data_IF_404545733880
#
_entry.id   IF_404545733880
#
_cell.length_a   1.000
_cell.length_b   1.000
_cell.length_c   1.000
_cell.angle_alpha   90.00
_cell.angle_beta   90.00
_cell.angle_gamma   90.00
#
_symmetry.space_group_name_H-M   'P 1'
#
loop_
_entity.id
_entity.type
_entity.pdbx_description
1 polymer ?
#
# COMPACT_ATOMS: atom_id res chain seq x y z
N UNK A 1 -20.34 -11.43 -45.96
CA UNK A 1 -19.74 -12.42 -46.16
C UNK A 1 -18.16 -12.14 -46.52
N UNK A 2 -18.35 -11.62 -47.85
CA UNK A 2 -16.67 -11.42 -48.42
C UNK A 2 -16.11 -10.17 -47.84
N UNK A 3 -16.73 -9.32 -47.68
CA UNK A 3 -16.33 -8.06 -46.74
C UNK A 3 -16.02 -8.32 -45.74
N UNK A 4 -16.28 -8.97 -44.85
CA UNK A 4 -16.64 -9.44 -43.17
C UNK A 4 -15.26 -10.44 -43.19
N UNK A 5 -14.71 -11.17 -44.17
CA UNK A 5 -13.75 -11.90 -44.39
C UNK A 5 -12.33 -11.31 -44.82
N UNK A 6 -12.23 -9.98 -44.64
CA UNK A 6 -11.17 -8.94 -45.28
C UNK A 6 -10.78 -9.18 -46.73
N UNK A 7 -11.64 -9.52 -47.35
CA UNK A 7 -11.57 -9.42 -48.60
C UNK A 7 -12.21 -8.69 -49.65
N UNK A 8 -11.37 -7.96 -50.70
CA UNK A 8 -11.90 -6.89 -51.55
C UNK A 8 -12.81 -7.39 -52.51
N UNK A 9 -14.23 -7.54 -52.38
CA UNK A 9 -14.94 -7.67 -53.33
C UNK A 9 -14.94 -7.58 -55.03
N UNK A 10 -14.09 -6.47 -55.14
CA UNK A 10 -13.53 -5.60 -56.42
C UNK A 10 -11.97 -6.09 -57.15
N UNK A 11 -11.72 -7.46 -56.85
CA UNK A 11 -10.52 -8.16 -56.92
C UNK A 11 -11.17 -9.00 -58.49
N UNK A 12 -10.45 -8.61 -59.48
CA UNK A 12 -11.16 -9.66 -60.77
C UNK A 12 -11.09 -11.28 -60.26
N UNK A 13 -10.00 -11.78 -59.22
CA UNK A 13 -9.04 -13.11 -59.65
C UNK A 13 -10.03 -13.92 -58.48
N UNK A 14 -10.99 -13.52 -58.01
CA UNK A 14 -11.98 -13.95 -57.23
C UNK A 14 -13.26 -14.65 -57.46
N UNK A 15 -13.27 -16.04 -57.59
CA UNK A 15 -14.39 -16.48 -57.85
C UNK A 15 -15.69 -17.55 -56.90
N UNK A 16 -16.28 -16.12 -56.57
CA UNK A 16 -17.29 -17.13 -56.08
C UNK A 16 -18.32 -18.49 -56.24
N UNK A 17 -18.12 -19.31 -56.27
CA UNK A 17 -18.55 -20.87 -56.03
C UNK A 17 -19.45 -21.65 -55.17
N UNK A 18 -20.07 -21.64 -55.01
CA UNK A 18 -21.33 -22.65 -54.23
C UNK A 18 -21.68 -24.08 -54.32
N UNK A 19 -21.34 -25.00 -53.62
CA UNK A 19 -21.36 -26.87 -54.35
C UNK A 19 -22.52 -26.93 -52.82
N UNK A 20 -23.01 -28.19 -53.18
CA UNK A 20 -24.11 -28.55 -52.50
C UNK A 20 -23.54 -30.02 -52.63
N UNK A 21 -23.48 -30.54 -50.97
CA UNK A 21 -23.37 -31.99 -50.83
C UNK A 21 -23.82 -31.91 -49.32
N UNK A 22 -23.72 -33.47 -49.13
CA UNK A 22 -24.49 -33.85 -47.64
C UNK A 22 -23.46 -34.20 -46.88
N UNK A 23 -21.91 -34.00 -46.71
CA UNK A 23 -20.86 -33.33 -46.32
C UNK A 23 -19.87 -32.21 -46.68
N UNK A 24 -19.69 -31.48 -45.79
CA UNK A 24 -18.83 -30.18 -46.42
C UNK A 24 -17.64 -30.30 -46.22
N UNK A 25 -17.20 -31.53 -45.60
CA UNK A 25 -15.46 -32.08 -45.66
C UNK A 25 -15.07 -32.75 -46.91
N UNK A 26 -15.93 -33.55 -47.27
CA UNK A 26 -15.78 -34.09 -48.61
C UNK A 26 -16.26 -32.89 -49.71
N UNK A 27 -17.33 -32.07 -49.21
CA UNK A 27 -17.31 -31.37 -50.90
C UNK A 27 -16.08 -29.93 -50.86
N UNK A 28 -15.50 -29.93 -49.68
CA UNK A 28 -14.30 -29.15 -50.32
C UNK A 28 -13.07 -30.11 -50.40
N UNK A 29 -13.06 -31.30 -50.05
CA UNK A 29 -11.71 -31.61 -50.94
C UNK A 29 -11.88 -32.45 -51.78
N UNK A 30 -13.06 -33.19 -52.62
CA UNK A 30 -13.29 -32.92 -54.03
C UNK A 30 -13.00 -31.91 -54.49
N UNK A 31 -13.76 -30.49 -54.22
CA UNK A 31 -13.87 -29.55 -55.01
C UNK A 31 -12.15 -28.55 -54.90
N UNK A 32 -11.23 -28.93 -54.18
CA UNK A 32 -9.32 -28.23 -53.92
C UNK A 32 -8.80 -29.61 -55.06
N UNK A 33 -8.96 -30.47 -55.06
CA UNK A 33 -7.89 -31.94 -55.61
C UNK A 33 -8.15 -30.86 -57.05
N UNK A 34 -8.81 -30.75 -57.97
CA UNK A 34 -8.97 -30.06 -59.23
C UNK A 34 -8.44 -28.94 -60.08
N UNK A 35 -8.31 -28.33 -58.76
CA UNK A 35 -8.40 -26.95 -59.91
C UNK A 35 -7.21 -26.14 -59.15
N UNK A 36 -6.67 -26.16 -57.63
CA UNK A 36 -5.75 -25.70 -56.28
C UNK A 36 -5.20 -26.23 -55.59
N UNK A 37 -4.03 -25.68 -55.43
CA UNK A 37 -2.90 -25.96 -54.75
C UNK A 37 -2.61 -25.81 -53.18
N UNK A 38 -3.92 -24.71 -52.69
CA UNK A 38 -3.93 -24.36 -51.61
C UNK A 38 -4.74 -24.25 -51.25
N UNK A 39 -5.42 -24.27 -49.79
CA UNK A 39 -6.92 -24.70 -48.74
C UNK A 39 -6.76 -23.60 -47.81
N UNK A 40 -7.27 -22.45 -48.27
CA UNK A 40 -6.88 -21.91 -46.54
C UNK A 40 -8.27 -21.31 -45.78
N UNK A 41 -8.43 -22.37 -44.46
CA UNK A 41 -9.52 -22.43 -43.75
C UNK A 41 -9.76 -21.84 -42.42
N UNK A 42 -10.39 -20.42 -42.09
CA UNK A 42 -10.79 -20.35 -40.98
C UNK A 42 -10.90 -21.33 -39.45
N UNK A 43 -10.00 -20.87 -38.76
CA UNK A 43 -10.64 -21.67 -37.65
C UNK A 43 -11.46 -21.26 -36.65
N UNK A 44 -12.66 -21.89 -36.60
CA UNK A 44 -13.77 -22.19 -35.74
C UNK A 44 -13.46 -21.86 -34.20
N UNK A 45 -13.97 -20.88 -33.91
CA UNK A 45 -13.98 -20.29 -32.36
C UNK A 45 -15.07 -21.30 -31.75
N UNK A 46 -14.96 -22.65 -31.78
CA UNK A 46 -16.42 -22.83 -31.11
C UNK A 46 -15.64 -23.65 -29.69
N UNK A 47 -16.23 -23.72 -28.66
CA UNK A 47 -16.34 -23.95 -27.42
C UNK A 47 -15.64 -25.08 -27.09
N UNK A 48 -14.92 -25.28 -26.33
CA UNK A 48 -13.78 -27.05 -25.60
C UNK A 48 -14.93 -27.83 -25.80
N UNK A 49 -16.18 -28.43 -25.33
CA UNK A 49 -16.95 -29.29 -25.65
C UNK A 49 -17.44 -29.78 -27.41
N UNK A 50 -17.29 -28.90 -28.40
CA UNK A 50 -17.41 -28.86 -29.23
C UNK A 50 -16.64 -30.05 -29.69
N UNK A 51 -15.46 -29.24 -29.57
CA UNK A 51 -13.93 -29.57 -30.26
C UNK A 51 -13.70 -31.13 -30.09
N UNK A 52 -13.86 -31.02 -28.51
CA UNK A 52 -14.09 -32.76 -27.93
C UNK A 52 -14.50 -33.42 -28.66
N UNK A 53 -15.86 -33.29 -28.98
CA UNK A 53 -16.96 -33.97 -29.72
C UNK A 53 -16.58 -34.10 -31.06
N UNK A 54 -16.54 -32.83 -31.54
CA UNK A 54 -16.65 -33.10 -33.31
C UNK A 54 -15.38 -32.61 -33.41
N UNK A 55 -13.92 -33.09 -34.07
CA UNK A 55 -12.96 -32.93 -34.80
C UNK A 55 -13.41 -31.65 -35.74
N UNK A 56 -12.10 -30.70 -35.87
CA UNK A 56 -12.99 -29.09 -36.76
C UNK A 56 -12.74 -29.93 -38.02
N UNK A 57 -13.16 -28.82 -39.02
CA UNK A 57 -13.25 -28.59 -40.08
C UNK A 57 -12.23 -29.27 -40.95
N UNK A 58 -11.05 -28.79 -40.26
CA UNK A 58 -9.46 -28.35 -40.61
C UNK A 58 -9.10 -29.96 -39.92
N UNK A 59 -9.02 -30.44 -38.75
CA UNK A 59 -8.75 -32.05 -38.60
C UNK A 59 -9.63 -32.62 -39.32
N UNK A 60 -10.64 -32.46 -39.75
CA UNK A 60 -11.65 -33.64 -40.20
C UNK A 60 -10.70 -33.89 -42.18
N UNK A 61 -10.27 -32.67 -42.54
CA UNK A 61 -9.99 -32.61 -43.92
C UNK A 61 -8.44 -33.03 -43.45
N UNK A 62 -7.58 -32.88 -42.86
CA UNK A 62 -6.37 -33.21 -42.68
C UNK A 62 -6.13 -34.87 -42.48
N UNK A 63 -7.45 -35.49 -41.79
CA UNK A 63 -7.53 -36.67 -41.91
C UNK A 63 -7.62 -37.86 -43.06
N UNK A 64 -8.34 -36.91 -43.97
CA UNK A 64 -8.98 -37.69 -45.24
C UNK A 64 -7.72 -37.27 -46.30
N UNK A 65 -6.62 -36.95 -45.79
CA UNK A 65 -5.33 -37.75 -46.33
C UNK A 65 -5.57 -37.17 -48.28
N UNK A 66 -6.02 -36.23 -48.56
CA UNK A 66 -6.34 -35.60 -50.11
C UNK A 66 -4.74 -34.31 -49.90
N UNK A 67 -4.07 -34.89 -51.18
CA UNK A 67 -2.69 -34.07 -51.03
C UNK A 67 -3.02 -32.74 -51.94
N UNK A 68 -3.38 -31.93 -50.87
CA UNK A 68 -3.45 -30.28 -51.62
C UNK A 68 -3.15 -29.82 -50.06
N UNK A 69 -2.12 -28.73 -49.96
CA UNK A 69 -1.71 -28.24 -49.13
C UNK A 69 -2.78 -27.14 -48.46
N UNK A 70 -2.33 -27.19 -46.73
CA UNK A 70 -3.90 -26.47 -46.51
C UNK A 70 -3.25 -25.42 -45.13
N UNK A 71 -4.11 -24.21 -45.06
CA UNK A 71 -3.60 -23.35 -44.67
C UNK A 71 -4.54 -23.16 -43.42
N UNK A 72 -4.51 -23.20 -41.89
CA UNK A 72 -5.44 -22.92 -40.98
C UNK A 72 -5.46 -21.39 -40.84
N UNK A 73 -6.23 -20.29 -41.02
CA UNK A 73 -6.30 -18.69 -40.69
C UNK A 73 -7.03 -18.46 -39.48
N UNK A 74 -6.02 -18.20 -38.42
CA UNK A 74 -6.86 -17.89 -36.92
C UNK A 74 -6.93 -16.07 -37.20
N UNK A 75 -7.88 -15.84 -36.39
CA UNK A 75 -8.03 -14.07 -35.92
C UNK A 75 -6.42 -13.72 -35.49
N UNK A 76 -6.09 -12.83 -35.70
CA UNK A 76 -4.75 -12.16 -35.33
C UNK A 76 -4.98 -11.94 -33.59
N UNK A 77 -4.31 -12.28 -32.92
CA UNK A 77 -4.38 -12.08 -31.42
C UNK A 77 -4.61 -10.16 -31.28
N UNK A 78 -5.74 -9.86 -30.46
CA UNK A 78 -5.95 -8.56 -30.17
C UNK A 78 -4.63 -8.14 -29.51
N UNK A 79 -4.03 -6.52 -29.73
CA UNK A 79 -3.10 -5.93 -29.29
C UNK A 79 -2.48 -6.35 -28.29
N UNK A 80 -3.73 -6.13 -27.18
CA UNK A 80 -2.97 -5.98 -25.96
C UNK A 80 -2.97 -7.58 -25.47
N UNK A 81 -3.63 -8.70 -26.22
CA UNK A 81 -3.24 -10.24 -26.03
C UNK A 81 -1.47 -10.65 -26.05
N UNK A 82 -1.10 -9.77 -27.59
CA UNK A 82 -0.02 -9.82 -27.96
C UNK A 82 1.02 -8.85 -26.79
N UNK A 83 0.66 -8.25 -26.54
CA UNK A 83 2.03 -7.06 -25.56
C UNK A 83 1.93 -8.27 -24.65
N UNK A 84 0.32 -8.84 -23.74
CA UNK A 84 0.54 -9.37 -22.55
C UNK A 84 1.29 -10.81 -22.49
N UNK A 85 1.03 -11.43 -24.26
CA UNK A 85 1.90 -12.66 -23.91
C UNK A 85 3.56 -12.49 -23.96
N UNK A 86 3.75 -10.69 -24.68
CA UNK A 86 5.34 -11.00 -24.85
C UNK A 86 5.95 -10.41 -23.60
N UNK A 87 5.47 -9.92 -22.46
CA UNK A 87 5.63 -9.45 -21.31
C UNK A 87 5.44 -11.00 -20.41
N UNK A 88 5.15 -11.43 -20.51
CA UNK A 88 4.98 -12.72 -19.76
C UNK A 88 6.34 -13.38 -20.12
N UNK A 89 6.53 -13.52 -21.42
CA UNK A 89 7.65 -14.27 -22.17
C UNK A 89 8.76 -13.16 -21.61
N UNK A 90 8.81 -11.92 -21.62
CA UNK A 90 10.10 -10.99 -21.18
C UNK A 90 10.15 -11.62 -19.64
N UNK A 91 9.31 -11.38 -18.66
CA UNK A 91 9.42 -11.89 -17.08
C UNK A 91 9.83 -13.32 -16.88
N UNK A 92 9.28 -14.27 -17.78
CA UNK A 92 9.99 -15.68 -17.42
C UNK A 92 11.22 -15.88 -18.11
N UNK A 93 12.10 -15.34 -19.29
CA UNK A 93 13.18 -15.32 -19.08
C UNK A 93 14.11 -14.17 -18.47
N UNK A 94 13.50 -12.75 -17.72
CA UNK A 94 14.50 -12.25 -17.14
C UNK A 94 14.39 -12.64 -15.38
N UNK A 95 13.45 -13.29 -14.79
CA UNK A 95 12.92 -13.93 -13.85
C UNK A 95 13.57 -15.27 -13.62
N UNK A 96 14.33 -15.71 -12.48
CA UNK A 96 15.11 -17.14 -12.89
C UNK A 96 13.34 -17.79 -11.55
N UNK A 97 13.43 -18.93 -12.58
CA UNK A 97 11.70 -19.91 -12.29
C UNK A 97 12.34 -20.49 -10.87
N UNK A 98 11.94 -21.06 -10.25
CA UNK A 98 11.86 -21.77 -8.84
C UNK A 98 11.85 -23.40 -9.56
N UNK A 99 12.88 -23.87 -9.18
CA UNK A 99 13.03 -25.41 -9.09
C UNK A 99 11.76 -25.73 -8.41
N UNK A 100 11.27 -27.61 -8.44
CA UNK A 100 10.46 -28.05 -7.53
C UNK A 100 10.32 -28.28 -6.52
N UNK A 101 11.97 -28.47 -5.77
CA UNK A 101 12.33 -28.58 -4.30
C UNK A 101 12.65 -27.38 -3.56
N UNK A 102 12.96 -26.63 -3.78
CA UNK A 102 12.63 -25.07 -3.36
C UNK A 102 10.87 -24.60 -3.12
N UNK A 103 10.16 -24.83 -4.12
CA UNK A 103 8.93 -24.49 -4.61
C UNK A 103 7.83 -25.36 -2.99
N UNK A 104 8.95 -26.71 -2.36
CA UNK A 104 8.16 -27.44 -1.53
C UNK A 104 8.44 -26.97 -0.31
N UNK A 105 9.53 -26.74 -0.61
CA UNK A 105 10.17 -25.63 1.01
C UNK A 105 9.46 -25.03 1.70
N UNK A 106 9.06 -23.66 0.11
CA UNK A 106 8.67 -22.67 0.42
C UNK A 106 7.34 -22.59 1.03
N UNK A 107 6.27 -23.58 0.33
CA UNK A 107 4.93 -23.79 0.53
C UNK A 107 5.08 -24.30 2.21
N UNK A 108 5.62 -25.23 2.46
CA UNK A 108 5.85 -25.80 3.80
C UNK A 108 6.27 -24.92 5.03
N UNK A 109 7.28 -23.84 4.84
CA UNK A 109 7.73 -22.86 5.46
C UNK A 109 6.82 -21.63 5.90
N UNK A 110 5.66 -21.49 4.32
CA UNK A 110 4.71 -20.20 4.55
C UNK A 110 3.42 -21.01 5.53
N UNK A 111 3.17 -22.31 4.72
CA UNK A 111 2.05 -23.34 5.50
C UNK A 111 2.08 -23.00 7.28
N UNK A 112 3.56 -23.79 7.59
CA UNK A 112 3.83 -23.33 9.13
C UNK A 112 3.69 -22.37 9.60
N UNK A 113 4.12 -21.27 9.31
CA UNK A 113 4.24 -20.47 9.36
C UNK A 113 3.02 -19.69 9.63
N UNK A 114 2.27 -19.45 8.79
CA UNK A 114 0.29 -19.07 8.52
C UNK A 114 0.06 -19.45 9.49
N UNK A 115 0.05 -20.63 10.47
CA UNK A 115 -0.90 -21.13 11.22
C UNK A 115 -1.18 -20.54 12.47
N UNK A 116 -2.28 -20.53 13.44
CA UNK A 116 -2.01 -19.71 14.11
C UNK A 116 -1.33 -20.84 15.52
N UNK A 117 -0.36 -20.13 16.39
CA UNK A 117 0.00 -21.09 17.48
C UNK A 117 0.19 -19.85 18.43
N UNK A 118 0.73 -20.99 19.71
CA UNK A 118 0.93 -20.02 21.00
C UNK A 118 2.19 -18.85 20.74
N UNK A 119 3.37 -19.32 20.15
CA UNK A 119 4.31 -18.59 19.72
C UNK A 119 4.06 -17.21 18.66
N UNK A 120 3.18 -17.27 18.13
CA UNK A 120 2.41 -16.64 17.49
C UNK A 120 1.52 -15.18 17.93
N UNK A 121 0.77 -15.87 18.72
CA UNK A 121 0.10 -15.16 19.86
C UNK A 121 0.95 -14.67 20.94
N UNK A 122 2.20 -15.02 21.93
CA UNK A 122 3.09 -14.14 22.64
C UNK A 122 3.61 -13.07 21.60
N UNK A 123 4.51 -13.65 20.52
CA UNK A 123 5.29 -12.71 19.85
C UNK A 123 4.28 -11.42 19.50
N UNK A 124 3.43 -11.83 18.71
CA UNK A 124 1.75 -10.67 18.32
C UNK A 124 1.67 -9.99 19.14
N UNK A 125 1.71 -10.01 20.82
CA UNK A 125 1.19 -9.69 21.92
C UNK A 125 2.48 -8.99 22.78
N UNK A 126 3.80 -9.33 22.78
CA UNK A 126 5.09 -8.63 23.02
C UNK A 126 5.20 -7.40 21.74
N UNK A 127 5.20 -7.41 20.98
CA UNK A 127 5.48 -6.84 20.06
C UNK A 127 3.92 -5.51 19.82
N UNK A 128 3.41 -5.68 20.16
CA UNK A 128 2.22 -4.47 20.02
C UNK A 128 2.47 -4.07 21.23
N UNK A 129 2.44 -4.51 22.56
CA UNK A 129 3.08 -3.94 23.47
C UNK A 129 4.16 -2.74 23.36
N UNK A 130 5.20 -3.45 23.38
CA UNK A 130 6.10 -2.65 22.63
C UNK A 130 5.78 -1.55 21.77
N UNK A 131 5.62 -1.71 20.71
CA UNK A 131 5.16 -0.92 19.58
C UNK A 131 4.00 0.43 20.41
N UNK A 132 2.96 0.01 21.03
CA UNK A 132 2.10 1.09 21.86
C UNK A 132 2.99 1.46 23.06
N UNK A 133 4.13 1.12 23.41
CA UNK A 133 4.60 2.28 24.24
C UNK A 133 5.61 3.09 23.64
N UNK A 134 6.08 2.44 22.56
CA UNK A 134 6.97 2.92 21.22
C UNK A 134 6.39 4.10 21.27
N UNK A 135 5.09 3.55 20.29
CA UNK A 135 3.96 4.85 20.09
C UNK A 135 3.71 6.06 20.93
N UNK A 136 3.75 5.76 22.60
CA UNK A 136 3.27 6.50 23.28
C UNK A 136 4.74 7.46 23.90
N UNK A 137 5.72 6.93 23.62
CA UNK A 137 7.12 7.60 24.21
C UNK A 137 7.68 8.09 23.14
N UNK A 138 6.78 8.08 21.50
CA UNK A 138 6.96 9.10 20.29
C UNK A 138 8.44 8.48 19.79
N UNK A 139 8.81 7.35 20.11
CA UNK A 139 10.32 6.47 20.17
C UNK A 139 10.30 5.95 18.70
N UNK A 140 10.61 6.19 17.16
CA UNK A 140 10.38 5.54 16.20
C UNK A 140 11.54 4.76 16.05
N UNK A 141 12.37 4.52 17.16
CA UNK A 141 13.81 3.50 17.37
C UNK A 141 12.66 2.68 17.88
N UNK A 142 12.18 2.39 19.29
CA UNK A 142 11.23 1.21 19.75
C UNK A 142 10.24 0.68 19.05
N UNK A 143 9.61 1.75 17.74
CA UNK A 143 8.40 1.42 17.22
C UNK A 143 8.67 0.50 16.09
N UNK A 144 10.22 0.99 15.08
CA UNK A 144 10.99 -0.21 14.43
C UNK A 144 11.29 -1.48 15.30
N UNK A 145 12.18 -1.73 16.15
CA UNK A 145 12.32 -2.69 17.02
C UNK A 145 11.05 -3.90 17.04
N UNK A 146 10.00 -2.83 17.88
CA UNK A 146 8.85 -3.96 18.05
C UNK A 146 8.66 -4.75 16.61
N UNK A 147 8.52 -4.16 15.39
CA UNK A 147 7.90 -4.58 14.40
C UNK A 147 8.85 -5.73 13.85
N UNK A 148 9.88 -5.39 14.01
CA UNK A 148 11.07 -7.07 13.87
C UNK A 148 10.26 -8.00 14.15
N UNK A 149 9.93 -8.10 15.38
CA UNK A 149 9.66 -9.54 16.43
C UNK A 149 8.40 -10.13 15.66
N UNK A 150 7.30 -9.23 15.21
CA UNK A 150 6.05 -9.40 14.37
C UNK A 150 5.96 -10.93 13.71
N UNK A 151 5.36 -11.92 14.07
CA UNK A 151 5.55 -12.65 13.15
C UNK A 151 4.10 -12.91 11.84
N UNK A 152 3.42 -11.69 11.95
CA UNK A 152 2.33 -11.20 11.02
C UNK A 152 2.34 -11.28 9.39
N UNK A 153 3.32 -11.33 9.32
CA UNK A 153 4.30 -11.03 7.74
C UNK A 153 4.14 -12.67 7.19
N UNK A 154 4.12 -13.67 7.40
CA UNK A 154 4.37 -14.97 6.96
C UNK A 154 2.88 -15.49 7.19
N UNK A 155 1.82 -15.22 7.54
CA UNK A 155 0.89 -15.22 6.81
C UNK A 155 0.65 -14.47 6.06
N UNK A 156 0.52 -13.34 5.39
CA UNK A 156 0.33 -12.52 4.38
C UNK A 156 0.85 -13.04 2.95
N UNK A 157 2.12 -12.96 3.42
CA UNK A 157 3.27 -14.41 2.36
C UNK A 157 2.38 -15.22 1.74
N UNK A 158 1.91 -15.98 2.57
CA UNK A 158 1.14 -17.27 2.09
C UNK A 158 -0.08 -16.99 2.00
N UNK A 159 -0.75 -15.98 2.17
CA UNK A 159 -2.36 -15.48 1.31
C UNK A 159 -2.09 -15.52 0.06
N UNK A 160 -0.60 -14.57 0.07
CA UNK A 160 -0.51 -14.30 -1.39
C UNK A 160 0.00 -15.65 -2.34
N UNK A 161 0.73 -16.31 -1.58
CA UNK A 161 0.89 -18.06 -2.46
C UNK A 161 -0.25 -18.87 -2.23
N UNK A 162 -1.10 -18.96 -1.47
CA UNK A 162 -2.20 -19.37 -2.04
C UNK A 162 -3.01 -18.88 -2.65
N UNK A 163 -3.10 -17.57 -2.81
CA UNK A 163 -3.90 -16.59 -4.21
C UNK A 163 -3.64 -17.10 -5.34
N UNK A 164 -2.09 -17.90 -5.45
CA UNK A 164 -1.22 -17.75 -6.57
C UNK A 164 -1.90 -19.17 -7.12
N UNK A 165 -1.61 -20.37 -6.10
CA UNK A 165 -2.13 -21.48 -5.93
C UNK A 165 -3.52 -22.50 -6.21
N UNK A 166 -4.23 -21.14 -5.76
CA UNK A 166 -6.19 -21.45 -5.50
C UNK A 166 -5.69 -22.58 -4.69
N UNK A 167 -4.76 -22.56 -3.09
CA UNK A 167 -5.18 -23.12 -2.05
C UNK A 167 -6.17 -22.63 -1.45
N UNK A 168 -7.64 -22.77 -1.03
CA UNK A 168 -8.83 -22.49 -0.06
C UNK A 168 -7.83 -22.75 1.46
N UNK A 169 -7.66 -24.12 1.72
CA UNK A 169 -7.05 -24.34 2.89
C UNK A 169 -6.07 -23.28 3.61
N UNK A 170 -5.42 -23.15 2.47
CA UNK A 170 -4.06 -21.56 3.12
C UNK A 170 -4.20 -20.40 2.85
N UNK A 171 -5.82 -19.98 2.38
CA UNK A 171 -6.22 -18.58 2.48
C UNK A 171 -7.15 -18.76 3.49
N UNK A 172 -8.12 -19.85 3.88
CA UNK A 172 -8.42 -19.95 5.27
C UNK A 172 -7.58 -19.44 6.18
N UNK A 173 -6.74 -20.22 6.74
CA UNK A 173 -5.48 -20.28 7.84
C UNK A 173 -5.03 -18.73 8.29
N UNK A 174 -4.19 -18.57 6.79
CA UNK A 174 -4.04 -17.41 6.37
C UNK A 174 -4.50 -16.51 7.12
N UNK A 175 -5.98 -16.23 6.33
CA UNK A 175 -6.57 -15.16 6.94
C UNK A 175 -7.45 -15.43 8.35
N UNK A 176 -7.63 -16.52 9.00
CA UNK A 176 -7.62 -16.50 10.61
C UNK A 176 -6.46 -15.72 11.00
N UNK A 177 -5.49 -16.49 10.96
CA UNK A 177 -3.84 -15.67 11.98
C UNK A 177 -4.23 -14.40 11.69
N UNK A 178 -4.04 -13.98 10.89
CA UNK A 178 -4.46 -11.86 10.09
C UNK A 178 -5.42 -11.80 11.08
N UNK A 179 -6.72 -12.32 11.12
CA UNK A 179 -7.69 -11.92 11.95
C UNK A 179 -7.79 -11.94 13.80
N UNK A 180 -7.14 -13.12 13.37
CA UNK A 180 -6.91 -13.36 15.14
C UNK A 180 -5.94 -12.39 15.85
N UNK A 181 -4.45 -12.56 15.08
CA UNK A 181 -3.45 -11.42 15.12
C UNK A 181 -3.67 -9.93 15.28
N UNK A 182 -4.37 -9.64 14.38
CA UNK A 182 -5.34 -8.11 14.31
C UNK A 182 -6.33 -8.03 16.27
N UNK A 183 -6.98 -8.78 16.10
CA UNK A 183 -7.92 -8.70 17.26
C UNK A 183 -7.08 -8.96 18.16
N UNK A 184 -6.08 -9.58 18.59
CA UNK A 184 -5.36 -9.60 19.43
C UNK A 184 -4.21 -8.63 19.69
N UNK A 185 -3.90 -7.88 18.83
CA UNK A 185 -2.94 -6.66 18.94
C UNK A 185 -4.26 -4.80 19.40
N UNK A 186 -5.36 -5.42 18.79
CA UNK A 186 -5.87 -4.73 18.93
C UNK A 186 -6.03 -4.21 20.26
N UNK A 187 -6.94 -5.52 20.96
CA UNK A 187 -7.02 -5.58 22.48
C UNK A 187 -5.93 -5.15 23.24
N UNK A 188 -4.46 -5.68 22.95
CA UNK A 188 -3.20 -5.22 23.70
C UNK A 188 -3.15 -3.64 23.61
N UNK A 189 -3.72 -2.76 21.78
CA UNK A 189 -3.12 -1.21 22.34
C UNK A 189 -4.85 -1.04 22.70
N UNK A 190 -5.97 -1.09 23.05
CA UNK A 190 -6.78 -0.58 23.83
C UNK A 190 -6.01 -0.89 25.24
N UNK A 191 -5.86 -1.95 25.63
CA UNK A 191 -5.62 -1.95 27.03
C UNK A 191 -4.24 -1.08 27.43
N UNK A 192 -3.30 -0.95 26.44
CA UNK A 192 -2.46 -0.26 26.73
C UNK A 192 -2.68 1.32 26.72
N UNK A 193 -3.91 1.64 25.76
CA UNK A 193 -3.81 3.03 25.72
C UNK A 193 -5.12 3.29 26.90
N UNK A 194 -5.74 2.66 27.34
CA UNK A 194 -6.63 2.75 28.27
C UNK A 194 -6.22 2.89 29.85
N UNK A 195 -4.68 2.29 29.94
CA UNK A 195 -3.86 2.01 30.88
C UNK A 195 -2.85 3.51 31.39
N UNK A 196 -2.38 3.89 29.95
CA UNK A 196 -1.91 4.98 30.17
C UNK A 196 -2.60 6.58 29.71
N UNK A 197 -3.44 6.06 28.92
CA UNK A 197 -4.94 7.22 29.15
C UNK A 197 -5.22 7.85 30.59
N UNK A 198 -5.52 6.90 31.72
CA UNK A 198 -5.74 7.44 33.22
C UNK A 198 -4.41 7.87 33.68
N UNK A 199 -3.20 8.40 33.11
CA UNK A 199 -1.96 8.64 33.72
C UNK A 199 -1.32 10.17 32.91
N UNK A 200 -1.85 9.76 31.56
CA UNK A 200 -1.26 11.04 30.42
C UNK A 200 -2.49 12.00 30.23
N UNK A 201 -2.49 13.12 29.89
CA UNK A 201 -3.87 14.01 30.12
C UNK A 201 -4.81 13.66 28.65
N UNK A 202 -6.00 13.27 28.49
CA UNK A 202 -6.71 12.69 27.52
C UNK A 202 -6.50 13.12 25.80
N UNK A 203 -5.65 14.72 26.42
CA UNK A 203 -5.68 15.46 24.78
C UNK A 203 -4.55 15.67 23.83
N UNK A 204 -3.60 15.01 24.25
CA UNK A 204 -1.56 15.04 23.59
C UNK A 204 -1.70 13.58 23.02
N UNK A 205 -2.22 13.07 21.81
CA UNK A 205 -1.88 11.87 20.90
C UNK A 205 -0.26 12.27 20.84
N UNK A 206 0.34 11.21 20.90
CA UNK A 206 2.34 11.93 20.17
C UNK A 206 2.09 11.78 18.76
N UNK A 207 3.42 12.97 18.07
CA UNK A 207 3.25 12.75 16.90
C UNK A 207 3.27 11.52 15.75
N UNK A 208 4.18 10.67 16.65
CA UNK A 208 4.74 8.84 16.10
C UNK A 208 2.89 8.44 15.97
N UNK A 209 1.77 8.48 16.87
CA UNK A 209 0.35 8.26 16.64
C UNK A 209 -0.34 8.71 15.97
N UNK A 210 -0.15 10.04 15.59
CA UNK A 210 -1.01 10.53 14.67
C UNK A 210 -0.12 10.91 13.32
N UNK A 211 0.94 10.05 12.68
CA UNK A 211 1.37 9.97 11.73
C UNK A 211 0.84 8.98 11.24
N UNK A 212 0.56 7.68 11.89
CA UNK A 212 -0.29 6.63 11.89
C UNK A 212 -1.78 6.91 11.23
N UNK A 213 -2.29 7.87 11.58
CA UNK A 213 -4.02 8.04 11.05
C UNK A 213 -4.03 8.89 10.00
N UNK A 214 -2.73 9.57 9.03
CA UNK A 214 -3.19 10.44 7.86
C UNK A 214 -2.06 9.36 6.67
N UNK A 215 -2.90 8.18 6.59
CA UNK A 215 -2.37 7.70 5.40
C UNK A 215 -2.23 8.22 3.94
N UNK A 216 -1.26 7.93 3.04
CA UNK A 216 -0.99 8.24 2.20
C UNK A 216 -0.79 7.22 1.19
N UNK A 217 -1.10 7.53 -0.33
CA UNK A 217 -0.50 6.77 -1.47
C UNK A 217 0.90 5.92 -1.58
N UNK A 218 1.48 7.01 -0.93
CA UNK A 218 3.32 6.36 -0.70
C UNK A 218 3.01 5.22 0.39
N UNK A 219 2.48 4.93 1.05
CA UNK A 219 2.13 3.99 2.28
C UNK A 219 1.50 2.80 1.32
N UNK A 220 0.88 2.79 0.71
CA UNK A 220 0.50 1.97 -0.22
C UNK A 220 1.41 1.36 -1.38
N UNK A 221 2.52 1.96 -2.06
CA UNK A 221 3.25 1.67 -3.20
C UNK A 221 4.47 1.11 -1.83
N UNK A 222 5.01 1.59 -0.70
CA UNK A 222 5.69 0.92 -0.01
C UNK A 222 4.98 -0.33 0.44
N UNK A 223 3.99 -0.90 0.86
CA UNK A 223 3.29 -1.99 1.44
C UNK A 223 3.73 -2.86 -0.09
N UNK A 224 3.17 -2.16 -0.99
CA UNK A 224 3.00 -3.39 -2.47
C UNK A 224 4.38 -3.54 -2.65
N UNK A 225 5.58 -2.94 -2.67
CA UNK A 225 7.25 -2.90 -3.03
C UNK A 225 7.66 -3.83 -2.18
N UNK A 226 7.35 -3.55 -0.92
CA UNK A 226 7.43 -4.97 0.42
C UNK A 226 6.68 -6.12 0.25
N UNK A 227 5.59 -6.18 -0.36
CA UNK A 227 5.05 -7.64 -0.22
C UNK A 227 5.97 -8.32 -1.76
N UNK A 228 6.15 -7.82 -2.65
CA UNK A 228 7.05 -8.29 -3.80
C UNK A 228 8.56 -8.78 -3.10
N UNK A 229 8.98 -7.68 -2.44
CA UNK A 229 10.83 -7.74 -1.85
C UNK A 229 10.49 -9.29 -0.60
N UNK A 230 9.26 -9.26 0.05
CA UNK A 230 9.48 -10.21 0.98
C UNK A 230 9.11 -11.61 0.07
N UNK A 231 7.92 -11.59 -0.91
CA UNK A 231 7.97 -12.98 -1.60
C UNK A 231 9.36 -13.16 -2.10
N UNK A 232 10.08 -12.53 -3.17
CA UNK A 232 11.07 -12.72 -3.85
C UNK A 232 12.22 -13.32 -3.07
N UNK A 233 12.47 -12.75 -1.64
CA UNK A 233 13.63 -13.24 -0.55
C UNK A 233 12.75 -14.76 -0.19
N UNK A 234 11.84 -14.75 0.76
CA UNK A 234 10.94 -15.86 0.78
C UNK A 234 11.59 -17.37 0.14
N UNK A 235 11.12 -16.97 -1.30
CA UNK A 235 11.08 -18.04 -2.51
C UNK A 235 12.78 -18.37 -2.77
N UNK A 236 14.07 -17.40 -2.38
CA UNK A 236 14.96 -17.76 -2.48
C UNK A 236 15.67 -18.14 -0.95
N UNK A 237 16.40 -19.73 -0.79
CA UNK A 237 17.25 -20.05 0.04
C UNK A 237 18.12 -19.12 0.88
N UNK A 238 18.87 -18.20 -0.31
CA UNK A 238 19.88 -17.34 0.29
C UNK A 238 19.56 -16.34 0.35
N UNK A 239 18.84 -15.62 0.57
CA UNK A 239 18.04 -14.70 0.31
C UNK A 239 17.25 -13.85 2.15
N UNK A 240 16.44 -15.36 2.60
CA UNK A 240 15.55 -15.69 3.62
C UNK A 240 15.84 -14.84 4.13
N UNK A 241 17.23 -14.78 5.18
CA UNK A 241 17.67 -14.43 6.10
C UNK A 241 17.66 -13.18 6.81
N UNK A 242 18.03 -12.18 6.19
CA UNK A 242 18.20 -10.87 5.99
C UNK A 242 17.43 -9.65 5.65
N UNK A 243 16.72 -9.69 4.95
CA UNK A 243 15.94 -8.54 3.42
C UNK A 243 15.10 -7.98 3.75
N UNK A 244 14.15 -8.79 4.43
CA UNK A 244 12.45 -8.53 4.32
C UNK A 244 12.08 -7.92 5.78
N UNK A 245 12.69 -8.09 6.80
CA UNK A 245 12.61 -7.68 8.16
C UNK A 245 12.31 -6.11 8.28
N UNK A 246 13.18 -5.78 7.72
CA UNK A 246 13.28 -4.19 8.33
C UNK A 246 12.47 -3.48 7.25
N UNK A 247 12.32 -3.80 6.48
CA UNK A 247 11.23 -2.39 5.21
C UNK A 247 9.81 -2.73 5.31
N UNK A 248 9.54 -4.06 5.53
CA UNK A 248 8.30 -4.13 5.80
C UNK A 248 7.61 -4.31 6.71
N UNK A 249 8.32 -4.54 8.51
CA UNK A 249 7.80 -4.27 9.87
C UNK A 249 7.42 -3.49 9.98
N UNK A 250 7.31 -2.10 9.47
CA UNK A 250 6.89 -0.68 9.73
C UNK A 250 5.65 -0.68 9.39
N UNK A 251 4.80 -1.34 8.96
CA UNK A 251 3.69 -1.03 8.14
C UNK A 251 2.58 -1.86 8.35
N UNK A 252 2.72 -2.98 9.65
CA UNK A 252 1.07 -3.60 10.25
C UNK A 252 1.34 -3.30 11.85
N UNK A 253 2.60 -3.84 12.74
CA UNK A 253 1.79 -3.73 14.37
C UNK A 253 1.47 -2.45 14.41
N UNK A 254 2.11 -1.03 14.25
CA UNK A 254 1.82 -0.03 14.63
C UNK A 254 0.10 0.50 14.39
N UNK A 255 0.16 0.47 13.38
CA UNK A 255 -0.90 1.28 12.73
C UNK A 255 -1.97 0.49 13.82
N UNK A 256 -2.23 -1.20 13.86
CA UNK A 256 -3.17 -1.83 14.24
C UNK A 256 -3.22 -1.48 16.14
N UNK A 257 -1.71 -0.57 16.69
CA UNK A 257 -1.40 -0.07 18.13
C UNK A 257 -1.80 1.29 18.05
N UNK A 258 -2.19 1.86 17.13
CA UNK A 258 -2.50 3.04 17.06
C UNK A 258 -4.16 2.95 16.97
N UNK A 259 -4.71 2.07 16.08
CA UNK A 259 -6.11 1.65 16.22
C UNK A 259 -6.38 1.61 17.41
N UNK A 260 -6.21 0.49 18.63
CA UNK A 260 -6.25 0.47 19.90
C UNK A 260 -5.83 1.49 20.62
N UNK A 261 -4.84 2.46 20.73
CA UNK A 261 -5.04 3.92 21.59
C UNK A 261 -5.84 5.00 20.82
N UNK A 262 -5.92 5.00 19.85
CA UNK A 262 -7.14 5.92 19.37
C UNK A 262 -8.44 5.65 19.78
N UNK A 263 -8.95 4.74 19.49
CA UNK A 263 -9.89 4.09 20.42
C UNK A 263 -10.28 4.02 21.73
N UNK A 264 -9.35 3.74 22.61
CA UNK A 264 -9.16 4.19 24.23
C UNK A 264 -9.01 5.77 24.47
N UNK A 265 -8.57 6.13 23.96
CA UNK A 265 -8.35 7.73 23.85
C UNK A 265 -9.97 8.82 23.40
N UNK A 266 -10.89 7.68 22.37
CA UNK A 266 -11.88 7.86 21.46
C UNK A 266 -11.85 9.16 20.64
N UNK A 267 -10.86 8.97 19.51
CA UNK A 267 -10.29 9.77 18.91
C UNK A 267 -10.23 8.94 17.68
N UNK A 268 -12.08 8.39 16.86
CA UNK A 268 -12.20 7.57 16.24
C UNK A 268 -11.65 8.29 14.83
N UNK A 269 -11.24 9.17 14.24
CA UNK A 269 -10.51 10.23 13.43
C UNK A 269 -9.04 9.27 12.63
N UNK A 270 -8.48 9.34 13.68
CA UNK A 270 -6.80 8.96 13.67
C UNK A 270 -6.70 7.55 14.02
N UNK A 271 -8.05 7.09 14.87
CA UNK A 271 -7.92 5.28 14.67
C UNK A 271 -8.46 4.72 13.17
N UNK A 272 -10.02 5.20 12.70
CA UNK A 272 -9.82 5.35 11.38
C UNK A 272 -8.93 5.44 10.60
N UNK A 273 -8.02 6.22 10.54
CA UNK A 273 -7.20 6.60 9.36
C UNK A 273 -5.94 4.86 9.31
N UNK A 274 -5.65 4.72 10.66
CA UNK A 274 -5.14 3.80 11.13
C UNK A 274 -5.21 2.32 10.92
N UNK A 275 -6.47 2.30 11.34
CA UNK A 275 -7.41 1.05 10.51
C UNK A 275 -7.04 1.10 8.91
N UNK A 276 -7.54 2.17 8.25
CA UNK A 276 -7.19 2.16 6.66
C UNK A 276 -5.97 1.83 5.89
N UNK A 277 -5.17 2.53 7.23
CA UNK A 277 -3.17 2.00 6.21
C UNK A 277 -3.13 0.80 6.60
N UNK A 278 -3.60 0.09 7.89
CA UNK A 278 -3.59 -1.43 8.17
C UNK A 278 -4.22 -1.87 6.84
N UNK A 279 -5.53 -1.70 6.63
CA UNK A 279 -5.86 -2.57 5.57
C UNK A 279 -5.61 -2.52 4.09
N UNK A 280 -5.11 -1.22 3.81
CA UNK A 280 -4.35 -1.04 2.67
C UNK A 280 -3.21 -2.13 2.54
N UNK A 281 -2.41 -2.09 3.31
CA UNK A 281 -0.77 -2.32 3.24
C UNK A 281 -1.12 -3.92 3.14
N UNK A 282 -1.92 -4.81 4.03
CA UNK A 282 -2.63 -5.91 3.78
C UNK A 282 -2.81 -6.34 2.68
N UNK A 283 -4.19 -5.45 2.09
CA UNK A 283 -4.09 -6.05 0.95
C UNK A 283 -2.76 -5.66 -0.26
N UNK A 284 -1.78 -5.17 -0.15
CA UNK A 284 -1.21 -4.53 -1.18
C UNK A 284 -0.17 -5.49 -0.77
N UNK A 285 0.55 -6.02 0.31
CA UNK A 285 1.42 -6.92 0.48
C UNK A 285 1.00 -8.35 0.13
N UNK A 286 -0.33 -8.71 0.17
CA UNK A 286 -1.04 -10.54 -0.35
C UNK A 286 -1.02 -10.31 -2.22
N UNK A 287 -1.12 -9.14 -2.59
CA UNK A 287 -1.30 -8.68 -4.01
C UNK A 287 0.30 -8.93 -4.65
N UNK A 288 0.87 -7.85 -3.71
CA UNK A 288 2.38 -7.99 -4.08
C UNK A 288 3.05 -9.18 -4.42
N UNK A 289 2.94 -9.84 -3.22
CA UNK A 289 3.14 -10.95 -3.04
C UNK A 289 2.49 -12.35 -4.03
N UNK A 290 1.81 -11.95 -4.39
CA UNK A 290 0.77 -12.84 -5.45
C UNK A 290 1.58 -12.85 -6.68
N UNK A 291 1.74 -11.82 -6.81
CA UNK A 291 2.47 -11.21 -8.48
C UNK A 291 4.16 -11.88 -8.40
N UNK A 292 4.65 -11.93 -7.28
CA UNK A 292 5.73 -12.25 -7.43
C UNK A 292 6.06 -13.81 -7.63
N UNK A 293 5.33 -14.81 -6.53
CA UNK A 293 5.11 -16.17 -6.83
C UNK A 293 4.81 -16.46 -8.17
N UNK A 294 3.28 -15.80 -9.13
CA UNK A 294 3.04 -16.10 -10.35
C UNK A 294 4.18 -15.54 -10.96
N UNK A 295 5.04 -14.72 -11.20
CA UNK A 295 6.40 -14.19 -11.93
C UNK A 295 7.47 -15.48 -12.02
N UNK A 296 7.54 -16.00 -10.59
CA UNK A 296 8.92 -17.15 -10.44
C UNK A 296 8.32 -18.65 -10.72
N UNK A 297 7.25 -18.72 -11.52
CA UNK A 297 6.72 -19.85 -12.16
C UNK A 297 5.51 -20.39 -11.19
N UNK A 298 4.95 -20.09 -10.10
CA UNK A 298 4.17 -20.72 -9.13
C UNK A 298 3.16 -20.39 -9.71
N UNK A 299 2.35 -21.85 -10.20
CA UNK A 299 1.19 -22.00 -10.73
C UNK A 299 0.09 -22.80 -10.44
N UNK A 300 -1.30 -22.75 -10.32
CA UNK A 300 -2.34 -23.39 -10.03
C UNK A 300 -2.55 -24.73 -10.88
N UNK A 301 -2.51 -25.71 -10.36
CA UNK A 301 -2.59 -27.15 -11.19
C UNK A 301 -3.61 -27.65 -11.78
N UNK A 302 -2.87 -27.81 -13.54
CA UNK A 302 -3.67 -27.10 -14.45
C UNK A 302 -4.89 -28.43 -14.59
N UNK A 303 -5.27 -29.43 -13.56
CA UNK A 303 -6.31 -30.50 -14.04
C UNK A 303 -7.50 -29.79 -13.33
N UNK A 304 -7.27 -28.67 -12.13
CA UNK A 304 -8.32 -28.46 -11.45
C UNK A 304 -9.22 -27.09 -11.63
N UNK A 305 -9.37 -26.91 -13.27
CA UNK A 305 -10.63 -25.93 -13.91
C UNK A 305 -11.75 -24.83 -12.79
N UNK A 306 -11.89 -25.36 -11.61
CA UNK A 306 -12.84 -24.81 -10.38
C UNK A 306 -11.77 -24.08 -9.38
N UNK A 307 -10.88 -24.53 -9.50
CA UNK A 307 -9.80 -23.93 -8.13
C UNK A 307 -9.32 -22.77 -9.16
N UNK A 308 -8.85 -22.66 -10.36
CA UNK A 308 -8.26 -21.49 -11.12
C UNK A 308 -9.82 -20.45 -11.13
N UNK A 309 -10.45 -20.83 -11.80
CA UNK A 309 -11.75 -19.54 -11.16
C UNK A 309 -11.81 -18.61 -10.06
N UNK A 310 -11.87 -19.71 -8.93
CA UNK A 310 -12.03 -19.32 -7.76
C UNK A 310 -10.74 -18.04 -7.85
N UNK A 311 -9.30 -18.82 -7.77
CA UNK A 311 -8.36 -18.26 -7.37
C UNK A 311 -8.40 -16.55 -7.94
N UNK A 312 -8.97 -16.33 -9.46
CA UNK A 312 -8.95 -15.21 -10.15
C UNK A 312 -9.62 -14.80 -9.70
N UNK A 313 -10.84 -14.89 -9.71
CA UNK A 313 -11.70 -14.22 -8.62
C UNK A 313 -12.06 -13.49 -7.71
N UNK A 314 -10.78 -14.75 -6.53
CA UNK A 314 -10.29 -13.97 -5.09
C UNK A 314 -9.72 -12.83 -5.63
N UNK A 315 -8.41 -12.89 -6.61
CA UNK A 315 -7.82 -12.15 -7.12
C UNK A 315 -8.25 -10.61 -7.19
N UNK A 316 -8.92 -10.86 -8.18
CA UNK A 316 -9.93 -9.62 -8.72
C UNK A 316 -10.62 -8.63 -7.85
N UNK A 317 -11.25 -9.58 -6.85
CA UNK A 317 -11.93 -8.87 -5.29
C UNK A 317 -10.75 -8.37 -4.97
N UNK A 318 -9.79 -8.93 -4.45
CA UNK A 318 -8.58 -8.24 -3.83
C UNK A 318 -8.26 -6.74 -4.79
N UNK A 319 -7.83 -7.14 -5.92
CA UNK A 319 -7.86 -5.53 -6.70
C UNK A 319 -9.58 -4.88 -6.40
N UNK A 320 -10.19 -4.87 -6.50
CA UNK A 320 -11.46 -4.38 -6.22
C UNK A 320 -11.28 -3.55 -4.90
N UNK A 321 -10.84 -4.25 -4.14
CA UNK A 321 -11.21 -3.69 -2.70
C UNK A 321 -10.08 -2.79 -2.34
N UNK A 322 -8.77 -3.24 -3.15
CA UNK A 322 -7.46 -1.92 -3.29
C UNK A 322 -7.95 -0.95 -4.03
N UNK A 323 -7.99 -0.93 -5.13
CA UNK A 323 -9.25 0.19 -5.58
C UNK A 323 -9.91 0.94 -4.32
N UNK A 324 -10.99 0.22 -3.99
CA UNK A 324 -11.78 0.93 -3.08
C UNK A 324 -11.37 1.61 -1.96
N UNK A 325 -10.05 1.21 -1.58
CA UNK A 325 -9.53 1.50 -0.20
C UNK A 325 -8.71 2.52 -0.96
N UNK A 326 -8.07 2.97 -1.91
CA UNK A 326 -7.94 3.89 -3.24
C UNK A 326 -8.37 5.32 -2.62
N UNK A 327 -9.71 4.87 -2.54
CA UNK A 327 -10.52 6.34 -2.39
C UNK A 327 -10.69 6.93 -1.64
N UNK A 328 -10.68 6.81 -0.04
CA UNK A 328 -10.60 7.66 1.11
C UNK A 328 -9.15 7.64 0.99
N UNK A 329 -8.29 7.46 0.88
CA UNK A 329 -6.33 7.91 0.86
C UNK A 329 -6.66 8.94 0.58
N UNK A 330 -6.75 8.94 -1.21
CA UNK A 330 -7.14 10.29 -2.20
C UNK A 330 -7.78 11.33 -1.15
N UNK A 331 -9.19 11.00 -0.89
CA UNK A 331 -10.35 11.97 -0.17
C UNK A 331 -9.03 12.42 0.94
N UNK A 332 -8.60 11.89 1.97
CA UNK A 332 -7.68 12.54 3.07
C UNK A 332 -6.67 13.23 2.65
N UNK A 333 -5.86 12.41 1.56
CA UNK A 333 -4.70 13.90 1.12
C UNK A 333 -5.64 15.05 0.44
N UNK A 334 -6.76 15.02 -0.59
CA UNK A 334 -7.39 16.01 -0.85
C UNK A 334 -7.85 17.05 0.59
N UNK A 335 -8.45 16.47 1.73
CA UNK A 335 -8.94 16.82 2.67
C UNK A 335 -7.98 18.11 3.28
N UNK A 336 -6.49 17.31 3.38
CA UNK A 336 -5.24 17.87 4.17
C UNK A 336 -4.69 18.77 3.57
N UNK A 337 -4.70 19.01 1.81
CA UNK A 337 -4.61 19.85 0.85
C UNK A 337 -5.38 21.25 0.69
N UNK A 338 -6.66 20.71 0.94
CA UNK A 338 -7.65 21.74 1.27
C UNK A 338 -7.78 22.83 2.67
N UNK A 339 -6.98 21.96 3.55
CA UNK A 339 -6.92 22.74 4.89
C UNK A 339 -5.88 22.89 5.23
N UNK A 340 -4.72 23.00 4.71
CA UNK A 340 -3.37 23.00 4.20
C UNK A 340 -4.01 24.58 3.59
N UNK A 341 -4.48 25.02 2.48
CA UNK A 341 -5.37 25.73 1.64
C UNK A 341 -6.23 27.00 2.49
N UNK A 342 -6.90 26.39 3.61
CA UNK A 342 -7.68 26.94 4.87
C UNK A 342 -6.78 27.62 5.74
N UNK A 343 -5.22 27.36 5.93
CA UNK A 343 -4.57 28.14 6.21
C UNK A 343 -5.00 29.72 6.77
N UNK A 344 -5.09 30.31 7.70
CA UNK A 344 -5.17 31.88 7.46
C UNK A 344 -3.45 32.10 7.42
N UNK A 345 -3.30 32.40 6.42
CA UNK A 345 -2.07 32.71 6.20
C UNK A 345 -1.65 33.84 7.07
N UNK A 346 -0.96 33.86 8.09
CA UNK A 346 -0.30 34.83 8.95
C UNK A 346 -0.22 36.05 7.95
N UNK A 347 -0.24 36.66 7.37
CA UNK A 347 -0.11 37.96 6.83
C UNK A 347 0.90 38.92 7.29
N UNK A 348 1.94 39.08 6.68
CA UNK A 348 3.03 40.12 7.59
C UNK A 348 1.56 41.28 7.99
N UNK A 349 1.23 41.99 7.69
CA UNK A 349 0.27 42.62 8.44
C UNK A 349 -0.43 42.32 9.34
N UNK A 350 -1.37 41.28 9.60
CA UNK A 350 -1.77 40.86 10.56
C UNK A 350 -0.62 40.52 11.85
N UNK A 351 0.53 40.12 11.18
CA UNK A 351 1.71 40.00 12.34
C UNK A 351 2.01 41.47 12.90
N UNK A 352 2.03 42.51 12.05
CA UNK A 352 2.78 43.74 12.66
C UNK A 352 1.66 44.54 13.20
N UNK A 353 0.00 43.62 12.88
CA UNK A 353 -0.78 45.04 13.45
C UNK A 353 -1.45 43.95 15.12
N UNK A 354 -0.67 42.82 14.71
CA UNK A 354 -0.83 42.45 16.30
C UNK A 354 0.10 42.80 17.16
N UNK A 355 1.23 42.27 16.69
CA UNK A 355 2.84 43.11 17.16
C UNK A 355 2.60 44.74 18.01
N UNK A 356 2.12 45.54 17.28
CA UNK A 356 2.13 46.89 17.45
C UNK A 356 0.85 47.24 18.76
N UNK A 357 0.14 46.35 18.81
CA UNK A 357 -1.23 46.37 19.75
C UNK A 357 -0.92 45.53 20.92
N UNK A 358 0.20 44.64 20.59
CA UNK A 358 0.47 43.87 21.99
C UNK A 358 1.61 44.72 22.79
N UNK A 359 2.24 45.52 21.92
CA UNK A 359 3.46 46.85 22.52
C UNK A 359 2.49 47.66 23.00
N UNK A 360 1.78 48.32 22.45
CA UNK A 360 1.14 49.52 23.05
C UNK A 360 0.48 48.39 24.56
N UNK A 361 0.14 47.40 24.94
CA UNK A 361 -0.21 46.97 25.76
C UNK A 361 0.87 46.92 27.18
N UNK A 362 1.74 47.03 26.92
CA UNK A 362 2.86 46.87 27.42
C UNK A 362 3.23 45.26 28.02
N UNK A 363 2.87 44.71 27.22
CA UNK A 363 3.48 43.51 26.38
C UNK A 363 4.61 42.73 25.39
N UNK A 364 5.09 41.77 25.88
CA UNK A 364 6.30 41.16 24.56
C UNK A 364 5.20 40.12 23.71
N UNK A 365 5.20 39.94 22.58
CA UNK A 365 4.52 38.96 21.61
C UNK A 365 5.65 38.09 21.76
N UNK A 366 5.49 37.10 21.94
CA UNK A 366 6.73 35.61 21.85
C UNK A 366 6.05 35.43 20.53
N UNK A 367 5.20 34.18 21.06
CA UNK A 367 4.50 33.97 19.58
C UNK A 367 3.21 33.51 19.32
N UNK A 368 2.71 33.74 18.00
CA UNK A 368 1.19 33.30 17.39
C UNK A 368 1.16 31.85 16.95
N UNK A 369 0.75 30.63 18.09
CA UNK A 369 0.01 29.77 17.55
C UNK A 369 -0.72 29.55 16.72
N UNK A 370 -1.69 28.04 16.51
CA UNK A 370 -2.59 28.19 15.93
C UNK A 370 -3.27 26.77 16.84
N UNK A 371 -4.55 26.76 17.11
CA UNK A 371 -5.32 25.80 17.82
C UNK A 371 -5.92 24.95 16.78
N UNK A 372 -5.97 23.69 16.43
CA UNK A 372 -6.35 23.16 15.53
C UNK A 372 -7.77 22.77 15.25
N UNK A 373 -8.67 22.94 16.84
CA UNK A 373 -9.74 22.40 16.67
C UNK A 373 -10.95 23.50 16.41
N UNK A 374 -10.97 24.91 16.59
CA UNK A 374 -11.98 26.08 16.35
C UNK A 374 -11.04 27.10 15.81
N UNK A 375 -11.73 27.90 14.88
CA UNK A 375 -11.09 29.35 14.35
C UNK A 375 -10.73 29.92 15.77
N UNK A 376 -9.67 29.70 16.39
CA UNK A 376 -9.17 30.33 17.42
C UNK A 376 -7.68 30.44 17.51
N UNK A 377 -7.37 31.83 17.34
CA UNK A 377 -5.84 32.12 17.17
C UNK A 377 -5.47 32.04 18.64
N UNK A 378 -3.94 30.99 18.65
CA UNK A 378 -3.54 31.25 20.29
C UNK A 378 -2.28 32.43 19.85
N UNK A 379 -3.00 33.67 21.04
CA UNK A 379 -1.68 34.01 20.73
C UNK A 379 -1.02 34.19 22.53
N UNK A 380 0.17 33.83 22.32
CA UNK A 380 1.30 33.69 23.28
C UNK A 380 1.93 34.97 24.04
N UNK A 381 1.77 35.69 24.76
CA UNK A 381 2.58 37.07 25.20
C UNK A 381 2.86 37.02 26.46
N UNK A 382 3.92 36.93 26.62
CA UNK A 382 5.08 37.05 28.05
C UNK A 382 4.29 38.93 28.73
N UNK A 383 3.74 38.95 29.72
CA UNK A 383 3.98 39.69 30.22
C UNK A 383 4.59 40.51 31.68
N UNK A 384 5.10 41.55 31.30
CA UNK A 384 6.20 41.16 32.88
C UNK A 384 5.43 42.27 33.77
N UNK A 385 3.93 42.41 34.09
CA UNK A 385 2.85 43.27 35.13
C UNK A 385 2.69 41.87 35.77
N UNK A 386 2.15 41.76 37.01
CA UNK A 386 1.53 41.02 37.70
C UNK A 386 -0.30 41.75 37.78
N UNK A 387 -0.44 42.49 36.51
CA UNK A 387 -2.34 42.44 35.99
C UNK A 387 -2.51 41.53 35.41
N UNK A 388 -3.63 40.79 35.60
CA UNK A 388 -3.93 40.06 34.44
C UNK A 388 -4.92 40.31 33.30
N UNK A 389 -4.49 40.70 31.94
CA UNK A 389 -4.91 41.50 31.02
C UNK A 389 -5.96 40.46 30.11
N UNK A 390 -6.86 39.69 31.00
CA UNK A 390 -7.45 38.39 30.42
C UNK A 390 -8.64 38.73 29.78
N UNK A 391 -9.15 39.94 29.70
CA UNK A 391 -10.73 39.84 28.93
C UNK A 391 -10.25 41.38 28.02
N UNK A 392 -10.05 42.39 28.24
CA UNK A 392 -10.05 44.02 27.42
C UNK A 392 -9.06 43.45 26.29
N UNK A 393 -7.91 42.67 26.78
CA UNK A 393 -6.70 42.61 25.57
C UNK A 393 -6.89 41.32 24.45
N UNK A 394 -7.88 40.28 25.23
CA UNK A 394 -7.98 39.44 24.20
C UNK A 394 -9.29 39.79 23.14
N UNK A 395 -10.22 40.19 23.52
CA UNK A 395 -11.59 40.84 22.81
C UNK A 395 -11.20 41.60 22.13
N UNK A 396 -9.79 42.91 22.22
CA UNK A 396 -9.65 43.97 21.07
C UNK A 396 -9.03 42.98 20.36
N UNK A 397 -8.17 42.13 20.93
CA UNK A 397 -7.08 41.38 19.67
C UNK A 397 -7.89 40.26 18.48
N UNK A 398 -9.18 40.26 19.44
CA UNK A 398 -10.32 39.17 18.41
C UNK A 398 -10.63 40.12 17.68
N UNK A 399 -11.45 41.69 17.95
CA UNK A 399 -11.89 42.47 17.06
C UNK A 399 -10.73 42.82 15.69
N UNK A 400 -9.73 42.71 16.23
CA UNK A 400 -8.86 43.15 15.37
C UNK A 400 -8.47 42.12 13.95
N UNK A 401 -8.41 40.96 14.87
CA UNK A 401 -7.89 39.83 13.66
C UNK A 401 -9.08 39.64 13.03
N UNK A 402 -10.51 39.79 13.62
CA UNK A 402 -11.60 39.33 12.67
C UNK A 402 -11.69 40.39 11.72
N UNK A 403 -11.47 41.60 12.12
CA UNK A 403 -11.68 43.07 10.95
C UNK A 403 -10.61 42.88 10.03
N UNK A 404 -8.95 42.15 10.16
CA UNK A 404 -8.29 41.96 9.15
C UNK A 404 -8.59 40.85 8.19
N UNK A 405 -9.09 39.76 9.04
CA UNK A 405 -8.76 38.28 8.34
C UNK A 405 -10.82 38.32 7.78
N UNK A 406 -11.57 39.45 7.51
CA UNK A 406 -13.13 39.09 7.16
C UNK A 406 -13.66 37.97 8.01
N UNK A 407 -13.13 37.45 8.95
CA UNK A 407 -13.97 36.22 9.49
C UNK A 407 -13.92 36.52 11.06
N UNK A 408 -15.12 35.70 11.79
CA UNK A 408 -14.87 35.67 13.26
C UNK A 408 -13.67 35.22 13.77
N UNK A 409 -12.52 35.43 14.69
CA UNK A 409 -11.61 35.08 14.98
C UNK A 409 -11.67 35.61 16.64
N UNK A 410 -11.63 33.83 17.01
CA UNK A 410 -11.41 34.11 18.52
C UNK A 410 -10.28 34.26 19.32
N UNK A 411 -9.41 35.17 19.73
CA UNK A 411 -7.59 35.26 20.40
C UNK A 411 -7.94 34.16 21.66
N UNK A 412 -7.32 33.62 22.20
CA UNK A 412 -7.13 33.16 23.17
C UNK A 412 -5.41 32.96 23.72
N UNK A 413 -5.09 34.27 24.63
CA UNK A 413 -4.47 35.08 25.37
C UNK A 413 -4.16 33.56 26.51
N UNK A 414 -2.51 33.17 25.95
CA UNK A 414 -1.65 32.45 27.13
C UNK A 414 -0.67 33.54 27.59
N UNK A 415 -0.87 34.00 28.54
CA UNK A 415 0.20 35.07 29.68
C UNK A 415 1.20 33.98 30.03
N UNK A 416 2.50 33.99 29.80
CA UNK A 416 3.31 33.27 30.78
C UNK A 416 3.93 34.40 31.65
N UNK A 417 3.50 33.68 33.06
CA UNK A 417 4.45 34.22 33.32
C UNK A 417 5.68 34.00 34.15
N UNK A 418 6.95 34.93 34.08
CA UNK A 418 8.37 34.82 34.12
C UNK A 418 8.60 33.77 35.07
N UNK A 419 9.31 32.47 34.52
CA UNK A 419 9.96 31.30 35.06
C UNK A 419 10.89 30.81 33.50
N UNK A 420 11.25 31.92 33.01
CA UNK A 420 12.27 31.58 32.23
C UNK A 420 13.46 32.71 32.10
N UNK A 421 14.16 32.43 32.50
CA UNK A 421 15.98 32.80 32.40
C UNK A 421 16.25 32.08 30.86
N UNK A 422 15.74 33.36 30.23
CA UNK A 422 16.62 33.18 28.91
C UNK A 422 17.65 33.24 29.07
N UNK A 423 18.57 32.24 29.05
CA UNK A 423 20.20 32.26 28.87
C UNK A 423 20.43 32.76 27.32
N UNK A 424 20.36 34.05 27.10
CA UNK A 424 21.17 34.99 25.87
C UNK A 424 22.05 34.94 25.47
N UNK A 425 22.28 34.44 24.26
CA UNK A 425 23.92 33.56 23.76
C UNK A 425 23.86 35.41 23.44
N UNK A 426 24.51 35.78 24.20
CA UNK A 426 25.08 37.33 23.68
C UNK A 426 26.33 37.05 24.30
N UNK A 427 27.41 36.81 23.55
CA UNK A 427 28.94 36.49 23.62
C UNK A 427 28.81 38.08 23.59
N UNK A 428 29.62 38.60 24.92
CA UNK A 428 30.28 40.25 25.20
C UNK A 428 31.33 40.41 24.84
N UNK A 429 31.99 41.53 24.42
CA UNK A 429 32.58 41.79 23.30
C UNK A 429 33.33 42.12 24.93
N UNK A 430 34.77 41.29 24.59
CA UNK A 430 36.08 41.11 25.14
C UNK A 430 36.56 40.25 25.46
N UNK A 431 35.75 38.46 25.11
CA UNK A 431 36.59 37.31 25.74
C UNK A 431 37.03 37.05 24.25
N UNK A 432 38.24 35.82 24.12
CA UNK A 432 38.94 35.33 23.38
C UNK A 432 38.43 34.45 22.67
N UNK A 433 37.71 33.88 21.69
CA UNK A 433 37.44 32.54 20.81
C UNK A 433 37.83 31.79 21.95
N UNK A 434 36.47 30.76 22.24
CA UNK A 434 37.13 29.57 23.45
C UNK A 434 37.75 28.48 22.12
N UNK A 435 38.65 27.79 22.51
CA UNK A 435 39.56 26.71 21.64
C UNK A 435 38.48 25.44 20.99
N UNK A 436 39.26 25.53 19.46
CA UNK A 436 38.08 24.60 18.74
C UNK A 436 38.93 23.19 19.13
N UNK A 437 37.88 22.25 19.26
CA UNK A 437 38.07 20.95 19.83
C UNK A 437 38.79 20.46 18.28
N UNK A 438 40.33 20.06 18.80
CA UNK A 438 41.21 19.57 17.82
C UNK A 438 40.45 18.17 17.31
N UNK A 439 40.50 17.83 16.00
CA UNK A 439 39.86 16.45 15.18
C UNK A 439 40.73 15.62 16.18
N UNK A 440 39.83 14.69 16.49
CA UNK A 440 40.47 13.30 16.92
C UNK A 440 40.73 12.53 15.82
N UNK A 441 42.16 12.05 15.97
CA UNK A 441 42.50 11.15 14.71
C UNK A 441 41.72 9.80 14.24
N UNK A 442 41.66 9.72 12.86
CA UNK A 442 40.73 8.29 12.79
C UNK A 442 41.52 6.98 13.11
N UNK A 443 40.97 6.17 13.47
CA UNK A 443 41.58 4.67 13.94
C UNK A 443 42.62 4.25 12.72
N UNK A 444 43.68 3.96 13.16
CA UNK A 444 45.15 2.97 12.44
C UNK A 444 44.61 2.07 12.69
N UNK A 445 44.30 1.18 11.48
CA UNK A 445 44.23 0.22 10.59
C UNK A 445 45.70 -0.74 10.90
N UNK A 446 45.66 -1.18 12.43
CA UNK A 446 47.24 -2.28 12.42
C UNK A 446 46.84 -3.51 11.66
N UNK A 447 48.02 -3.39 10.81
CA UNK A 447 48.15 -4.48 9.70
C UNK A 447 49.42 -5.19 10.35
N UNK A 448 49.59 -6.90 10.33
CA UNK A 448 50.72 -7.32 11.09
C UNK A 448 50.62 -8.20 12.73
N UNK A 449 49.68 -9.30 13.14
CA UNK A 449 51.16 -10.28 12.09
C UNK A 449 49.76 -11.90 12.52
#
# INVERSE_FOLDING_TARGET
>A
MMAEAGVDARIDRITPRVEIGDDVTRAIGTAAQDDFDLVLVGASDKGFASRLLFRTIPERLLATGEGTAMAVVRRGKPLGERAALAFGEFIRRTVPQLERDDRRDLFERLEAGSKFNLDFVTLISLSTAIASLGLLQNSPAVVIGAMLVAPLMVPMIGAGLALVQGNYVLVREASKSIGFGFLTALLIGVCTGALFGFVMPPDTLTPELLARGGPTLLDLFVAFASGIAAAYANARPNLSGALPGVAIAAALVPPIGTVGISLAHGDFVNGGGAALLFGTNLVAIVLGSALTFRAIGVHANREASSRRIWSRRLALSLIVILLALTVPLLSGLLSLVSQKNREIRLTPELRLRLEARVEAANATFVSVGRSYTRDVLEVVVASQQGRDPKRVLADELSLTASKTLGRHVVVRLLVLRHAFEVESGAVAPGQPPPATPTPTPAPVTSSSR
#
